data_IF_728229920743
#
_entry.id   IF_728229920743
#
_cell.length_a   1.000
_cell.length_b   1.000
_cell.length_c   1.000
_cell.angle_alpha   90.00
_cell.angle_beta   90.00
_cell.angle_gamma   90.00
#
_symmetry.space_group_name_H-M   'P 1'
#
loop_
_entity.id
_entity.type
_entity.pdbx_description
1 polymer ?
#
# COMPACT_ATOMS: atom_id res chain seq x y z
N UNK A 1 -68.14 -2.23 19.72
CA UNK A 1 -68.56 -1.68 18.04
C UNK A 1 -67.65 -0.72 17.88
N UNK A 2 -66.92 -1.00 16.96
CA UNK A 2 -66.09 -0.05 16.31
C UNK A 2 -64.75 0.05 16.57
N UNK A 3 -64.03 -1.13 16.64
CA UNK A 3 -62.81 -1.31 15.50
C UNK A 3 -62.54 0.11 13.97
N UNK A 4 -61.35 1.13 14.13
CA UNK A 4 -61.01 0.92 12.86
C UNK A 4 -60.26 2.35 12.89
N UNK A 5 -58.49 1.94 12.41
CA UNK A 5 -57.96 2.23 12.09
C UNK A 5 -57.40 3.73 12.23
N UNK A 6 -56.63 3.87 13.32
CA UNK A 6 -55.39 5.08 13.03
C UNK A 6 -54.02 4.56 12.48
N UNK A 7 -54.10 4.19 11.17
CA UNK A 7 -52.78 3.50 10.26
C UNK A 7 -53.17 4.10 9.45
N UNK A 8 -52.41 5.43 9.20
CA UNK A 8 -52.19 6.03 7.65
C UNK A 8 -51.70 7.27 7.91
N UNK A 9 -50.50 7.18 8.37
CA UNK A 9 -49.77 8.51 8.18
C UNK A 9 -48.34 8.52 8.51
N UNK A 10 -47.67 7.58 7.96
CA UNK A 10 -46.30 7.51 7.54
C UNK A 10 -46.85 6.59 5.70
N UNK A 11 -46.97 7.26 4.92
CA UNK A 11 -46.98 6.96 3.74
C UNK A 11 -45.86 7.48 3.40
N UNK A 12 -44.72 7.15 2.93
CA UNK A 12 -43.50 7.36 1.75
C UNK A 12 -44.71 8.06 0.86
N UNK A 13 -44.78 9.27 0.32
CA UNK A 13 -45.01 9.74 -0.94
C UNK A 13 -43.78 9.40 -2.18
N UNK A 14 -44.52 8.18 -2.25
CA UNK A 14 -43.94 7.91 -3.71
C UNK A 14 -44.57 8.39 -4.82
N UNK A 15 -43.69 9.10 -5.15
CA UNK A 15 -44.15 10.26 -6.38
C UNK A 15 -44.40 9.33 -7.71
N UNK A 16 -45.53 8.80 -8.21
CA UNK A 16 -45.43 7.73 -8.86
C UNK A 16 -45.83 8.79 -10.28
N UNK A 17 -44.28 9.27 -10.87
CA UNK A 17 -44.47 10.39 -12.13
C UNK A 17 -44.47 9.32 -13.22
N UNK A 18 -45.90 9.33 -13.56
CA UNK A 18 -46.33 8.51 -14.75
C UNK A 18 -46.43 9.73 -16.02
N UNK A 19 -45.19 10.17 -16.12
CA UNK A 19 -45.13 10.78 -17.50
C UNK A 19 -44.94 9.56 -19.25
N UNK A 20 -46.13 9.53 -19.25
CA UNK A 20 -46.90 8.66 -20.61
C UNK A 20 -46.31 8.80 -21.71
N UNK A 21 -44.84 9.46 -21.93
CA UNK A 21 -44.60 9.31 -23.31
C UNK A 21 -43.57 8.09 -23.71
N UNK A 22 -44.04 7.40 -24.55
CA UNK A 22 -43.14 6.26 -25.02
C UNK A 22 -41.66 6.69 -25.10
N UNK A 23 -40.99 6.32 -24.27
CA UNK A 23 -39.58 6.65 -24.33
C UNK A 23 -38.91 5.15 -24.89
N UNK A 24 -38.54 4.79 -25.86
CA UNK A 24 -37.81 3.35 -26.19
C UNK A 24 -37.31 3.14 -24.95
N UNK A 25 -37.31 1.43 -24.90
CA UNK A 25 -36.70 0.28 -24.07
C UNK A 25 -35.29 0.99 -24.17
N UNK A 26 -34.57 1.43 -23.02
CA UNK A 26 -33.42 1.70 -22.61
C UNK A 26 -32.71 0.08 -23.16
N UNK A 27 -32.11 -0.09 -24.37
CA UNK A 27 -31.95 -0.88 -25.00
C UNK A 27 -30.02 -0.34 -24.87
N UNK A 28 -29.28 -0.45 -23.36
CA UNK A 28 -28.36 -0.53 -22.60
C UNK A 28 -27.11 -1.24 -23.19
N UNK A 29 -26.10 -0.74 -23.95
CA UNK A 29 -24.88 -1.96 -23.77
C UNK A 29 -24.05 -1.57 -22.08
N UNK A 30 -25.25 -2.87 -21.96
CA UNK A 30 -24.76 -3.11 -20.18
C UNK A 30 -23.13 -3.66 -20.61
N UNK A 31 -22.37 -2.58 -19.50
CA UNK A 31 -21.00 -3.18 -19.17
C UNK A 31 -20.90 -4.58 -19.76
N UNK A 32 -20.40 -5.00 -20.76
CA UNK A 32 -20.23 -6.44 -21.51
C UNK A 32 -19.47 -7.13 -20.24
N UNK A 33 -20.00 -7.56 -19.56
CA UNK A 33 -19.95 -8.87 -18.03
C UNK A 33 -19.33 -9.91 -18.75
N UNK A 34 -19.64 -10.28 -20.19
CA UNK A 34 -19.52 -11.60 -20.55
C UNK A 34 -18.26 -11.55 -21.03
N UNK A 35 -17.11 -10.60 -21.04
CA UNK A 35 -15.71 -10.68 -21.57
C UNK A 35 -15.06 -10.16 -20.82
N UNK A 36 -15.65 -9.92 -19.24
CA UNK A 36 -14.57 -9.96 -17.84
C UNK A 36 -13.83 -11.11 -17.32
N UNK A 37 -13.21 -11.34 -16.77
CA UNK A 37 -12.85 -12.57 -16.11
C UNK A 37 -13.35 -12.82 -14.63
N UNK A 38 -13.29 -14.00 -13.85
CA UNK A 38 -13.92 -13.78 -12.82
C UNK A 38 -12.98 -13.44 -11.31
N UNK A 39 -12.15 -13.22 -11.73
CA UNK A 39 -10.73 -12.61 -10.95
C UNK A 39 -10.24 -11.96 -11.69
N UNK A 40 -9.74 -11.26 -10.36
CA UNK A 40 -8.78 -10.01 -11.14
C UNK A 40 -7.48 -10.26 -11.88
N UNK A 41 -6.99 -9.58 -12.94
CA UNK A 41 -5.71 -10.30 -13.47
C UNK A 41 -4.59 -10.09 -12.95
N UNK A 42 -3.62 -11.24 -12.13
CA UNK A 42 -2.14 -11.10 -11.55
C UNK A 42 -1.02 -11.01 -12.52
N UNK A 43 -1.37 -10.58 -13.96
CA UNK A 43 -0.03 -10.32 -14.48
C UNK A 43 -0.45 -9.11 -15.51
N UNK A 44 0.09 -7.43 -16.25
CA UNK A 44 0.24 -6.39 -16.72
C UNK A 44 -0.49 -6.87 -18.00
N UNK A 45 -0.67 -7.58 -18.82
CA UNK A 45 -0.39 -7.95 -20.25
C UNK A 45 -1.95 -8.02 -20.02
N UNK A 46 -2.52 -9.41 -19.59
CA UNK A 46 -4.01 -9.51 -19.03
C UNK A 46 -4.63 -7.69 -18.28
N UNK A 47 -3.77 -7.27 -16.98
CA UNK A 47 -4.75 -6.09 -16.80
C UNK A 47 -4.80 -5.16 -17.88
N UNK A 48 -3.74 -4.74 -18.76
CA UNK A 48 -3.82 -4.40 -19.59
C UNK A 48 -4.91 -3.88 -20.90
N UNK A 49 -5.47 -5.73 -21.13
CA UNK A 49 -6.64 -5.57 -21.95
C UNK A 49 -8.40 -5.93 -21.18
N UNK A 50 -7.88 -5.68 -19.64
CA UNK A 50 -8.94 -5.25 -19.06
C UNK A 50 -10.10 -4.30 -19.51
N UNK A 51 -11.51 -4.28 -19.95
CA UNK A 51 -12.74 -3.22 -20.64
C UNK A 51 -12.67 -2.66 -18.92
N UNK A 52 -12.11 -1.50 -18.58
CA UNK A 52 -12.52 -0.34 -17.45
C UNK A 52 -13.78 0.36 -18.03
N UNK A 53 -15.05 0.09 -17.61
CA UNK A 53 -16.40 0.69 -18.51
C UNK A 53 -15.92 2.59 -18.76
N UNK A 54 -16.27 2.64 -19.77
CA UNK A 54 -16.34 3.89 -20.05
C UNK A 54 -17.44 4.73 -20.09
N UNK A 55 -17.39 5.45 -18.78
CA UNK A 55 -18.31 6.44 -18.37
C UNK A 55 -19.15 7.79 -19.17
N UNK A 56 -18.71 7.32 -20.48
CA UNK A 56 -19.48 8.49 -21.37
C UNK A 56 -20.66 8.59 -21.83
N UNK A 57 -20.58 7.16 -21.75
CA UNK A 57 -22.20 6.79 -22.50
C UNK A 57 -23.21 6.62 -21.14
N UNK A 58 -22.83 6.88 -19.68
CA UNK A 58 -23.78 7.31 -18.73
C UNK A 58 -23.87 8.05 -18.19
N UNK A 59 -22.91 9.76 -18.72
CA UNK A 59 -23.02 10.83 -18.71
C UNK A 59 -23.72 11.62 -19.03
N UNK A 60 -23.82 11.09 -20.46
CA UNK A 60 -25.17 11.37 -21.17
C UNK A 60 -26.64 11.32 -21.03
N UNK A 61 -26.75 10.90 -20.17
CA UNK A 61 -28.17 10.00 -19.40
C UNK A 61 -28.25 10.91 -18.51
N UNK A 62 -27.26 10.72 -17.25
CA UNK A 62 -27.40 11.45 -16.44
C UNK A 62 -27.46 13.38 -16.41
N UNK A 63 -27.11 14.30 -17.12
CA UNK A 63 -27.06 15.72 -17.80
C UNK A 63 -28.15 15.71 -18.54
N UNK A 64 -29.02 14.67 -19.12
CA UNK A 64 -30.23 14.96 -19.94
C UNK A 64 -31.88 14.33 -19.22
N UNK A 65 -31.37 13.18 -18.20
CA UNK A 65 -32.43 12.87 -18.06
C UNK A 65 -32.44 12.76 -15.92
N UNK A 66 -31.03 13.16 -15.13
CA UNK A 66 -31.52 13.59 -13.90
C UNK A 66 -31.05 14.58 -13.34
N UNK A 67 -30.30 15.98 -14.20
CA UNK A 67 -30.55 17.22 -13.33
C UNK A 67 -31.27 18.15 -13.58
N UNK A 68 -32.57 17.59 -14.08
CA UNK A 68 -33.49 18.68 -13.80
C UNK A 68 -34.67 18.14 -13.05
N UNK A 69 -34.70 16.80 -12.42
CA UNK A 69 -35.42 16.10 -11.24
C UNK A 69 -35.38 16.94 -10.24
N UNK A 70 -36.16 16.91 -8.87
CA UNK A 70 -36.09 17.26 -7.78
C UNK A 70 -35.64 16.00 -6.96
N UNK A 71 -35.06 16.19 -5.63
CA UNK A 71 -34.87 15.27 -4.81
C UNK A 71 -35.80 14.31 -4.57
N UNK A 72 -35.74 12.60 -4.60
CA UNK A 72 -37.13 12.16 -4.61
C UNK A 72 -36.71 10.32 -5.04
N UNK A 73 -37.77 10.00 -5.15
CA UNK A 73 -37.88 8.29 -5.56
C UNK A 73 -38.67 8.10 -6.46
N UNK A 74 -38.23 7.73 -7.57
CA UNK A 74 -39.14 7.56 -8.70
C UNK A 74 -39.13 6.14 -9.60
N UNK A 75 -39.88 5.63 -9.42
CA UNK A 75 -40.36 4.40 -10.56
C UNK A 75 -40.25 4.42 -11.80
N UNK A 76 -39.35 4.15 -12.67
CA UNK A 76 -39.35 4.30 -14.57
C UNK A 76 -39.29 2.81 -14.84
N UNK A 77 -40.26 2.58 -15.26
CA UNK A 77 -40.38 1.33 -16.29
C UNK A 77 -39.39 -0.06 -15.45
N UNK A 78 -40.17 0.07 -14.21
CA UNK A 78 -39.46 -0.84 -13.53
C UNK A 78 -38.63 -0.70 -12.76
N UNK A 79 -37.58 0.36 -13.42
CA UNK A 79 -36.48 1.00 -12.34
C UNK A 79 -36.72 1.67 -11.46
N UNK A 80 -35.67 1.47 -10.45
CA UNK A 80 -35.77 2.86 -9.31
C UNK A 80 -34.77 3.75 -9.09
N UNK A 81 -34.80 4.71 -8.94
CA UNK A 81 -34.68 5.34 -9.09
C UNK A 81 -33.97 6.80 -7.60
N UNK A 82 -32.96 7.08 -7.41
CA UNK A 82 -33.75 7.77 -5.83
C UNK A 82 -32.37 9.03 -6.65
N UNK A 83 -32.88 10.12 -5.93
CA UNK A 83 -32.39 11.43 -5.91
C UNK A 83 -32.31 12.36 -4.71
N UNK A 84 -30.86 12.56 -4.46
CA UNK A 84 -30.44 13.28 -3.49
C UNK A 84 -30.45 14.71 -3.67
N UNK A 85 -29.61 14.86 -4.49
CA UNK A 85 -29.11 16.02 -4.54
C UNK A 85 -29.05 16.53 -6.22
N UNK A 86 -28.89 17.46 -7.35
CA UNK A 86 -28.09 17.45 -8.56
C UNK A 86 -26.90 16.73 -8.57
N UNK A 87 -27.06 15.88 -9.10
CA UNK A 87 -25.90 14.80 -9.45
C UNK A 87 -25.65 13.36 -8.60
N UNK A 88 -26.36 13.99 -7.25
CA UNK A 88 -26.44 12.73 -6.52
C UNK A 88 -27.12 11.73 -6.31
N UNK A 89 -27.34 10.67 -6.69
CA UNK A 89 -28.71 9.77 -7.36
C UNK A 89 -28.14 8.41 -6.85
N UNK A 90 -28.78 7.28 -7.01
CA UNK A 90 -28.25 6.01 -7.12
C UNK A 90 -29.91 4.98 -7.97
N UNK A 91 -29.58 4.59 -9.09
CA UNK A 91 -30.52 4.02 -9.52
C UNK A 91 -30.68 2.67 -9.87
N UNK A 92 -31.65 1.90 -9.94
CA UNK A 92 -31.14 0.58 -9.89
C UNK A 92 -32.74 0.11 -11.43
N UNK A 93 -31.70 -0.63 -11.87
CA UNK A 93 -32.44 -1.31 -13.07
C UNK A 93 -33.06 -2.47 -13.20
N UNK A 94 -34.11 -2.70 -14.01
CA UNK A 94 -34.36 -4.22 -13.81
C UNK A 94 -33.42 -5.99 -13.73
N UNK A 95 -32.25 -5.34 -14.37
CA UNK A 95 -31.52 -6.48 -14.67
C UNK A 95 -30.50 -6.58 -13.75
N UNK A 96 -30.94 -5.77 -12.34
CA UNK A 96 -30.17 -5.83 -11.24
C UNK A 96 -28.81 -4.91 -11.20
N UNK A 97 -29.08 -4.53 -12.93
CA UNK A 97 -27.77 -3.38 -12.53
C UNK A 97 -27.77 -1.59 -11.54
N UNK A 98 -26.86 -1.56 -10.78
CA UNK A 98 -26.92 -0.54 -9.87
C UNK A 98 -25.72 0.41 -10.31
N UNK A 99 -26.46 1.93 -10.49
CA UNK A 99 -25.83 3.18 -10.66
C UNK A 99 -25.86 3.61 -9.70
N UNK A 100 -24.80 4.20 -8.90
CA UNK A 100 -24.39 5.78 -7.87
C UNK A 100 -23.63 6.51 -8.17
N UNK A 101 -24.08 7.74 -8.04
CA UNK A 101 -23.06 8.97 -8.48
C UNK A 101 -23.36 9.58 -6.73
N UNK A 102 -22.06 10.17 -5.97
CA UNK A 102 -21.67 10.58 -4.85
C UNK A 102 -21.11 12.11 -4.85
N UNK A 103 -20.78 12.65 -3.47
CA UNK A 103 -20.21 13.77 -3.92
C UNK A 103 -18.94 13.62 -4.35
N UNK A 104 -18.36 14.39 -4.27
CA UNK A 104 -17.16 14.50 -5.07
C UNK A 104 -16.34 14.01 -6.26
N UNK A 105 -17.62 13.81 -7.02
CA UNK A 105 -17.43 12.91 -8.26
C UNK A 105 -17.35 11.56 -8.26
N UNK A 106 -17.69 10.92 -7.18
CA UNK A 106 -17.93 9.12 -7.08
C UNK A 106 -18.82 8.65 -7.87
N UNK A 107 -18.52 7.97 -8.73
CA UNK A 107 -19.69 7.12 -9.69
C UNK A 107 -18.89 5.86 -9.38
N UNK A 108 -20.16 4.78 -9.83
CA UNK A 108 -19.89 3.17 -9.78
C UNK A 108 -21.30 2.61 -10.35
N UNK A 109 -20.78 1.45 -11.03
CA UNK A 109 -21.84 0.65 -11.46
C UNK A 109 -21.44 -1.10 -10.89
N UNK A 110 -22.38 -1.50 -10.82
CA UNK A 110 -22.51 -2.95 -10.15
C UNK A 110 -23.22 -3.62 -10.31
N UNK A 111 -22.95 -5.21 -10.85
CA UNK A 111 -23.91 -5.80 -11.75
C UNK A 111 -23.04 -7.33 -11.22
N UNK A 112 -23.95 -8.35 -10.62
CA UNK A 112 -23.26 -9.63 -10.62
C UNK A 112 -21.94 -9.97 -9.88
N UNK A 113 -21.96 -9.27 -8.99
CA UNK A 113 -21.06 -9.58 -8.23
C UNK A 113 -19.59 -8.47 -8.38
N UNK A 114 -19.74 -8.19 -10.13
CA UNK A 114 -19.02 -6.80 -10.20
C UNK A 114 -19.15 -5.77 -10.00
N UNK A 115 -18.40 -4.69 -9.37
CA UNK A 115 -18.64 -3.28 -9.35
C UNK A 115 -17.08 -2.58 -10.03
N UNK A 116 -17.70 -1.38 -10.75
CA UNK A 116 -16.35 -0.57 -11.44
C UNK A 116 -17.05 0.81 -10.30
N UNK A 117 -15.59 1.34 -10.08
CA UNK A 117 -15.75 2.57 -9.65
C UNK A 117 -14.44 3.74 -9.80
N UNK A 118 -15.03 4.64 -10.36
CA UNK A 118 -14.46 6.31 -10.26
C UNK A 118 -14.11 7.24 -9.12
N UNK A 119 -13.25 7.43 -8.62
CA UNK A 119 -13.09 8.41 -7.76
C UNK A 119 -13.18 9.74 -8.66
N UNK A 120 -13.54 10.73 -7.81
CA UNK A 120 -13.70 11.86 -9.12
C UNK A 120 -12.79 12.58 -8.80
N UNK A 121 -11.91 13.59 -9.71
CA UNK A 121 -11.28 14.54 -9.77
C UNK A 121 -10.67 15.73 -8.53
N UNK A 122 -12.20 16.07 -8.76
CA UNK A 122 -12.12 17.05 -6.76
C UNK A 122 -11.55 16.09 -6.06
N UNK A 123 -11.59 15.01 -5.57
CA UNK A 123 -11.04 14.28 -4.40
C UNK A 123 -9.33 14.57 -4.46
N UNK A 124 -9.55 15.70 -3.15
CA UNK A 124 -8.01 15.87 -2.88
C UNK A 124 -7.26 14.15 -2.46
N UNK A 125 -6.43 13.69 -2.77
CA UNK A 125 -5.35 12.90 -3.35
C UNK A 125 -5.74 11.57 -3.74
N UNK A 126 -7.57 11.69 -4.60
CA UNK A 126 -7.96 10.77 -5.39
C UNK A 126 -7.56 10.92 -6.99
N UNK A 127 -5.83 10.45 -7.01
CA UNK A 127 -5.33 10.75 -8.75
C UNK A 127 -6.38 9.71 -9.43
N UNK A 128 -7.82 10.39 -9.82
CA UNK A 128 -8.43 9.89 -10.83
C UNK A 128 -8.48 8.24 -10.82
N UNK A 129 -8.61 7.38 -9.63
CA UNK A 129 -8.46 6.55 -9.81
C UNK A 129 -9.80 5.00 -10.19
N UNK A 130 -9.22 4.87 -10.86
CA UNK A 130 -10.86 3.70 -10.96
C UNK A 130 -10.42 2.47 -10.58
N UNK A 131 -11.38 1.95 -10.25
CA UNK A 131 -11.45 0.30 -9.10
C UNK A 131 -12.18 -0.50 -10.01
N UNK A 132 -11.92 -1.71 -10.31
CA UNK A 132 -12.54 -2.63 -10.42
C UNK A 132 -12.68 -3.98 -9.75
N UNK A 133 -13.76 -4.88 -9.03
CA UNK A 133 -14.01 -5.84 -7.85
C UNK A 133 -14.57 -6.63 -8.57
N UNK A 134 -14.63 -7.42 -8.64
CA UNK A 134 -14.49 -9.14 -9.42
C UNK A 134 -15.45 -9.76 -8.54
N UNK A 135 -16.04 -10.70 -8.80
CA UNK A 135 -16.92 -11.85 -7.76
C UNK A 135 -16.27 -12.43 -6.66
N UNK A 136 -14.97 -12.90 -7.05
CA UNK A 136 -14.27 -13.93 -5.54
C UNK A 136 -13.75 -12.75 -4.96
N UNK A 137 -13.99 -11.15 -4.74
CA UNK A 137 -13.38 -10.28 -4.01
C UNK A 137 -12.45 -10.26 -3.89
N UNK A 138 -11.62 -10.00 -5.45
CA UNK A 138 -9.85 -9.56 -6.29
C UNK A 138 -10.85 -8.03 -6.38
N UNK A 139 -9.57 -7.15 -6.75
CA UNK A 139 -10.09 -6.05 -7.17
C UNK A 139 -8.36 -5.72 -7.91
N UNK A 140 -8.76 -5.01 -9.37
CA UNK A 140 -7.97 -4.46 -10.09
C UNK A 140 -8.10 -2.57 -9.86
N UNK A 141 -7.20 -1.93 -9.14
CA UNK A 141 -6.90 -0.31 -9.22
C UNK A 141 -6.17 -0.14 -10.72
N UNK A 142 -6.35 0.90 -11.64
CA UNK A 142 -5.98 1.85 -12.38
C UNK A 142 -5.68 2.68 -11.82
N UNK A 143 -4.74 3.05 -12.25
CA UNK A 143 -4.60 4.76 -12.11
C UNK A 143 -3.18 5.59 -13.08
N UNK A 144 -3.36 6.83 -13.39
CA UNK A 144 -2.70 7.69 -14.57
C UNK A 144 -1.40 7.95 -13.64
N UNK A 145 -0.31 7.48 -13.26
CA UNK A 145 1.02 7.56 -12.87
C UNK A 145 1.15 9.06 -13.23
N UNK A 146 1.53 10.48 -12.24
CA UNK A 146 1.09 11.46 -12.39
C UNK A 146 2.63 12.29 -12.71
N UNK A 147 3.75 11.66 -13.30
CA UNK A 147 4.65 12.17 -13.41
C UNK A 147 4.93 11.62 -15.06
N UNK A 148 5.23 10.32 -14.91
CA UNK A 148 4.69 9.49 -16.21
C UNK A 148 3.92 9.49 -17.29
N UNK A 149 2.45 9.78 -16.48
CA UNK A 149 1.63 10.12 -17.75
C UNK A 149 0.97 8.62 -18.27
N UNK A 150 1.62 7.08 -17.56
CA UNK A 150 1.31 6.18 -18.10
C UNK A 150 0.46 5.67 -17.05
N UNK A 151 -0.29 4.39 -17.16
CA UNK A 151 -1.04 3.52 -16.71
C UNK A 151 -0.85 2.86 -15.59
N UNK A 152 -0.80 2.85 -14.75
CA UNK A 152 -0.43 1.63 -13.40
C UNK A 152 -1.41 0.93 -12.99
N UNK A 153 -1.20 -0.66 -12.81
CA UNK A 153 -1.98 -0.92 -12.37
C UNK A 153 -2.03 -1.89 -10.77
N UNK A 154 -2.66 -2.19 -9.93
CA UNK A 154 -2.45 -2.52 -8.58
C UNK A 154 -3.68 -3.55 -8.25
N UNK A 155 -2.58 -5.10 -7.99
CA UNK A 155 -3.77 -6.20 -7.83
C UNK A 155 -3.92 -6.21 -6.35
N UNK A 156 -5.13 -6.55 -6.10
CA UNK A 156 -5.67 -6.69 -4.41
C UNK A 156 -6.64 -8.11 -4.63
N UNK A 157 -5.59 -9.48 -3.78
CA UNK A 157 -6.98 -10.25 -3.97
C UNK A 157 -6.53 -10.86 -1.70
N UNK A 158 -8.33 -11.68 -2.17
CA UNK A 158 -7.89 -12.46 -0.50
C UNK A 158 -7.72 -13.47 -0.93
N UNK A 159 -7.07 -14.57 -0.30
CA UNK A 159 -6.50 -15.63 -0.35
C UNK A 159 -6.31 -16.45 1.12
N UNK A 160 -6.84 -17.34 0.87
CA UNK A 160 -6.59 -18.78 2.36
C UNK A 160 -5.30 -18.14 3.09
N UNK A 161 -4.16 -17.69 2.83
CA UNK A 161 -2.65 -17.87 2.47
C UNK A 161 -2.78 -16.07 3.42
N UNK A 162 -3.30 -15.51 3.23
CA UNK A 162 -3.86 -14.10 3.23
C UNK A 162 -3.97 -12.85 1.85
N UNK A 163 -3.28 -11.82 2.12
CA UNK A 163 -3.41 -10.76 1.84
C UNK A 163 -2.49 -10.64 0.25
N UNK A 164 -3.13 -10.61 -0.99
CA UNK A 164 -2.27 -10.37 -1.85
C UNK A 164 -2.29 -8.92 -2.78
N UNK A 165 -1.49 -8.22 -2.98
CA UNK A 165 -1.39 -6.57 -2.93
C UNK A 165 -0.05 -6.23 -3.45
N UNK A 166 -0.05 -6.42 -4.89
CA UNK A 166 1.06 -5.64 -5.69
C UNK A 166 0.78 -4.87 -6.78
N UNK A 167 1.91 -3.99 -7.53
CA UNK A 167 1.93 -3.22 -8.21
C UNK A 167 1.72 -4.04 -9.71
N UNK A 168 1.40 -4.22 -10.85
CA UNK A 168 1.49 -4.73 -11.97
C UNK A 168 1.90 -3.90 -13.00
N UNK A 169 3.63 -3.97 -13.60
CA UNK A 169 4.29 -3.27 -14.18
C UNK A 169 4.36 -3.63 -15.39
N UNK A 170 4.38 -2.54 -16.38
CA UNK A 170 4.48 -2.65 -18.32
C UNK A 170 5.67 -3.68 -18.35
N UNK A 171 6.34 -4.74 -18.73
CA UNK A 171 7.50 -5.32 -19.28
C UNK A 171 8.26 -4.32 -20.30
N UNK A 172 9.36 -4.40 -19.75
CA UNK A 172 10.46 -3.46 -20.45
C UNK A 172 10.21 -1.89 -20.23
N UNK A 173 9.39 -1.48 -19.64
CA UNK A 173 9.04 -0.12 -19.44
C UNK A 173 10.08 0.37 -18.05
N UNK A 174 10.35 -0.06 -17.45
CA UNK A 174 11.50 0.39 -16.51
C UNK A 174 12.35 -0.58 -16.65
N UNK A 175 12.68 -1.29 -16.94
CA UNK A 175 14.22 -2.39 -17.20
C UNK A 175 13.54 -3.31 -18.45
N UNK A 176 14.81 -3.91 -18.98
CA UNK A 176 14.68 -4.26 -20.15
C UNK A 176 14.24 -6.07 -19.86
N UNK A 177 14.63 -6.40 -18.81
CA UNK A 177 14.69 -7.79 -18.29
C UNK A 177 13.57 -7.71 -17.10
N UNK A 178 13.65 -9.17 -16.59
CA UNK A 178 13.00 -9.68 -15.47
C UNK A 178 12.87 -10.98 -15.37
N UNK A 179 12.91 -11.48 -13.77
CA UNK A 179 13.44 -12.55 -13.50
C UNK A 179 12.35 -13.05 -12.21
N UNK A 180 12.35 -14.11 -11.85
CA UNK A 180 11.15 -14.88 -10.81
C UNK A 180 12.53 -15.12 -9.19
N UNK A 181 12.59 -14.70 -8.29
CA UNK A 181 13.31 -15.45 -7.25
C UNK A 181 12.38 -15.63 -5.83
N UNK A 182 11.80 -17.09 -5.56
CA UNK A 182 11.10 -16.70 -4.33
C UNK A 182 9.96 -16.06 -4.81
N UNK A 183 9.14 -15.61 -3.82
CA UNK A 183 8.09 -14.55 -4.29
C UNK A 183 8.79 -13.04 -4.59
N UNK A 184 9.78 -13.31 -5.05
CA UNK A 184 9.89 -11.51 -5.97
C UNK A 184 9.79 -11.37 -7.46
N UNK A 185 9.15 -10.72 -8.02
CA UNK A 185 9.32 -10.64 -9.38
C UNK A 185 10.31 -9.53 -9.60
N UNK A 186 11.79 -9.52 -10.40
CA UNK A 186 12.60 -9.04 -10.17
C UNK A 186 12.92 -8.05 -11.65
N UNK A 187 12.26 -7.14 -11.94
CA UNK A 187 13.21 -6.03 -12.72
C UNK A 187 14.00 -5.46 -12.73
N UNK A 188 14.85 -5.71 -13.90
CA UNK A 188 16.47 -5.17 -13.95
C UNK A 188 17.41 -5.32 -14.96
N UNK A 189 18.29 -4.33 -15.58
CA UNK A 189 18.78 -4.04 -16.41
C UNK A 189 20.19 -5.09 -16.08
N UNK A 190 20.87 -5.02 -17.57
CA UNK A 190 22.50 -5.84 -17.79
C UNK A 190 23.31 -5.07 -16.24
N UNK A 191 23.29 -3.79 -16.10
CA UNK A 191 24.25 -3.38 -14.88
C UNK A 191 23.94 -4.35 -13.24
N UNK A 192 22.54 -4.63 -13.34
CA UNK A 192 22.32 -5.79 -11.98
C UNK A 192 22.94 -7.30 -11.82
N UNK A 193 23.44 -7.76 -13.24
CA UNK A 193 23.44 -9.21 -13.33
C UNK A 193 24.22 -9.37 -12.10
N UNK A 194 25.61 -9.17 -12.16
CA UNK A 194 26.43 -9.58 -10.92
C UNK A 194 25.91 -9.41 -9.96
N UNK A 195 25.33 -8.52 -9.02
CA UNK A 195 24.57 -8.58 -7.96
C UNK A 195 23.62 -9.22 -7.87
N UNK A 196 22.49 -9.56 -8.92
CA UNK A 196 21.64 -10.43 -8.43
C UNK A 196 22.05 -12.10 -8.91
N UNK A 197 23.00 -12.40 -9.09
CA UNK A 197 23.80 -13.55 -9.16
C UNK A 197 24.41 -13.83 -7.92
N UNK A 198 24.89 -12.79 -6.83
CA UNK A 198 25.52 -12.68 -5.73
C UNK A 198 24.62 -12.71 -4.87
N UNK A 199 23.29 -12.25 -5.14
CA UNK A 199 22.21 -12.13 -3.81
C UNK A 199 21.28 -13.39 -3.62
N UNK A 200 21.01 -14.08 -5.29
CA UNK A 200 20.75 -15.28 -5.41
C UNK A 200 21.30 -17.01 -4.76
N UNK A 201 22.81 -16.53 -4.76
CA UNK A 201 23.46 -17.42 -4.32
C UNK A 201 23.72 -17.06 -2.62
N UNK A 202 23.38 -16.31 -2.16
CA UNK A 202 23.33 -15.87 -0.50
C UNK A 202 22.32 -16.79 0.27
N UNK A 203 22.92 -17.07 1.71
CA UNK A 203 22.21 -17.66 2.13
C UNK A 203 21.62 -16.28 2.97
N UNK A 204 21.64 -15.23 3.28
CA UNK A 204 20.95 -14.07 4.38
C UNK A 204 19.47 -14.06 3.78
N UNK A 205 18.95 -14.22 2.44
CA UNK A 205 17.66 -14.14 2.38
C UNK A 205 16.80 -15.25 2.72
N UNK A 206 17.26 -16.64 3.10
CA UNK A 206 16.57 -17.37 3.74
C UNK A 206 16.57 -17.24 5.26
N UNK A 207 17.51 -16.38 5.81
CA UNK A 207 17.73 -15.75 6.92
C UNK A 207 17.08 -14.66 7.62
N UNK A 208 16.91 -14.03 6.22
CA UNK A 208 15.77 -12.57 6.48
C UNK A 208 13.90 -13.63 6.62
N UNK A 209 13.94 -14.23 5.94
CA UNK A 209 12.69 -14.88 5.68
C UNK A 209 12.27 -15.80 7.19
N UNK A 210 13.04 -16.65 7.37
CA UNK A 210 13.11 -17.16 8.60
C UNK A 210 12.50 -16.08 9.62
N UNK A 211 13.18 -14.81 10.04
CA UNK A 211 13.36 -14.11 11.10
C UNK A 211 12.07 -13.52 10.61
N UNK A 212 12.00 -12.93 9.65
CA UNK A 212 10.52 -11.78 9.51
C UNK A 212 9.50 -12.80 9.88
N UNK A 213 9.08 -13.73 8.64
CA UNK A 213 7.98 -14.61 9.03
C UNK A 213 7.61 -15.88 9.97
N UNK A 214 8.88 -15.95 10.73
CA UNK A 214 8.75 -17.21 12.02
C UNK A 214 8.45 -16.51 13.20
N UNK A 215 9.93 -15.64 13.36
CA UNK A 215 9.84 -14.76 14.78
C UNK A 215 9.24 -13.59 14.68
N UNK A 216 8.89 -12.69 13.74
CA UNK A 216 8.45 -11.66 13.61
C UNK A 216 7.15 -11.30 13.21
N UNK A 217 6.72 -12.81 12.99
CA UNK A 217 5.06 -12.94 12.04
C UNK A 217 4.49 -12.11 11.27
N UNK A 218 5.29 -11.77 10.26
CA UNK A 218 5.39 -10.64 9.22
C UNK A 218 5.95 -11.89 8.02
N UNK A 219 4.01 -11.82 7.28
CA UNK A 219 4.39 -12.62 6.17
C UNK A 219 3.67 -11.50 4.87
N UNK A 220 4.00 -11.83 3.73
CA UNK A 220 3.74 -11.17 2.21
C UNK A 220 3.46 -13.11 1.56
N UNK A 221 2.38 -13.43 0.98
CA UNK A 221 1.77 -14.58 0.65
C UNK A 221 2.39 -14.16 -0.87
N UNK A 222 1.82 -13.21 -1.27
CA UNK A 222 1.84 -12.88 -2.81
C UNK A 222 3.23 -12.10 -3.38
N UNK A 223 3.18 -11.97 -4.62
CA UNK A 223 4.59 -11.92 -5.40
C UNK A 223 4.82 -10.15 -5.21
N UNK A 224 5.78 -9.70 -4.56
CA UNK A 224 6.64 -8.82 -4.70
C UNK A 224 7.43 -8.29 -5.88
N UNK A 225 6.76 -7.76 -6.44
CA UNK A 225 7.48 -6.76 -7.63
C UNK A 225 9.09 -5.97 -7.06
N UNK A 226 9.85 -6.19 -7.70
CA UNK A 226 11.05 -5.79 -7.28
C UNK A 226 11.71 -4.89 -8.45
N UNK A 227 12.29 -3.31 -8.67
CA UNK A 227 12.17 -2.36 -9.61
C UNK A 227 13.79 -2.15 -8.78
N UNK A 228 15.16 -2.62 -10.24
CA UNK A 228 15.99 -2.34 -9.71
C UNK A 228 16.64 -1.13 -10.76
N UNK A 229 17.28 -0.04 -10.78
CA UNK A 229 16.87 1.40 -11.31
C UNK A 229 18.58 1.36 -11.65
N UNK A 230 18.79 2.24 -12.96
CA UNK A 230 20.12 2.22 -13.18
C UNK A 230 20.93 3.56 -12.47
N UNK A 231 20.11 4.67 -12.80
CA UNK A 231 20.38 5.98 -12.14
C UNK A 231 19.24 6.88 -11.50
N UNK A 232 19.47 7.73 -10.46
CA UNK A 232 18.97 8.37 -9.57
C UNK A 232 17.87 9.45 -10.02
N UNK A 233 18.51 9.58 -11.45
CA UNK A 233 17.61 10.43 -12.64
C UNK A 233 16.18 9.77 -12.47
N UNK A 234 16.23 8.28 -13.05
CA UNK A 234 14.82 7.37 -13.14
C UNK A 234 14.15 7.46 -11.98
N UNK A 235 14.85 6.63 -10.94
CA UNK A 235 14.69 6.58 -9.41
C UNK A 235 13.68 8.01 -9.30
N UNK A 236 13.93 8.86 -9.22
CA UNK A 236 13.28 10.35 -8.68
C UNK A 236 12.13 10.63 -9.55
N UNK A 237 12.36 10.16 -10.86
CA UNK A 237 11.06 10.37 -11.71
C UNK A 237 10.16 9.67 -11.43
N UNK A 238 10.35 8.01 -11.85
CA UNK A 238 9.37 7.22 -10.89
C UNK A 238 9.10 7.55 -9.28
N UNK A 239 9.40 7.74 -8.29
CA UNK A 239 8.69 8.17 -7.22
C UNK A 239 8.23 9.68 -6.81
N UNK A 240 8.37 10.33 -8.01
CA UNK A 240 8.04 11.26 -8.23
C UNK A 240 8.49 12.50 -7.25
N UNK A 241 9.54 12.44 -6.79
CA UNK A 241 10.37 12.78 -5.55
C UNK A 241 11.38 13.80 -6.30
N UNK A 242 11.04 14.82 -7.69
CA UNK A 242 11.93 15.77 -7.60
C UNK A 242 12.23 15.82 -6.26
N UNK A 243 13.88 16.36 -5.84
CA UNK A 243 14.56 16.98 -4.98
C UNK A 243 14.33 15.76 -3.88
N UNK A 244 13.85 15.11 -3.75
CA UNK A 244 13.78 13.96 -2.59
C UNK A 244 14.91 13.57 -2.00
N UNK A 245 15.87 13.66 -0.65
CA UNK A 245 16.68 12.96 -0.54
C UNK A 245 16.51 11.30 -0.37
N UNK A 246 15.95 10.80 -0.90
CA UNK A 246 15.26 9.10 -0.81
C UNK A 246 16.84 8.60 -1.92
N UNK A 247 18.00 8.42 -0.95
CA UNK A 247 18.63 8.01 -1.14
C UNK A 247 18.75 6.27 -1.39
N UNK A 248 18.94 5.54 -2.53
CA UNK A 248 19.00 4.06 -2.21
C UNK A 248 18.29 2.92 -2.64
N UNK A 249 16.58 3.72 -2.00
CA UNK A 249 15.47 2.63 -2.17
C UNK A 249 14.31 2.76 -1.51
N UNK A 250 12.97 2.71 -1.81
CA UNK A 250 11.61 3.29 -1.92
C UNK A 250 11.13 1.42 -1.66
N UNK A 251 10.38 1.33 -0.62
CA UNK A 251 9.45 0.00 -0.49
C UNK A 251 8.28 0.32 0.03
N UNK A 252 7.05 -0.31 -0.09
CA UNK A 252 5.85 -0.34 0.50
C UNK A 252 4.74 -1.68 0.01
N UNK A 253 3.39 -1.25 0.43
CA UNK A 253 2.90 -2.56 0.20
C UNK A 253 2.97 -3.35 -1.01
N UNK A 254 2.91 -2.23 -2.46
CA UNK A 254 2.93 -2.41 -3.98
C UNK A 254 4.01 -2.89 -4.36
N UNK A 255 5.29 -2.75 -3.47
CA UNK A 255 6.19 -3.32 -4.00
C UNK A 255 7.86 -2.24 -3.73
N UNK A 256 8.86 -2.89 -4.33
CA UNK A 256 10.24 -2.20 -3.87
C UNK A 256 10.83 -1.82 -5.21
N UNK A 257 11.14 -0.75 -4.92
CA UNK A 257 12.34 0.12 -5.99
C UNK A 257 13.62 0.48 -5.13
N UNK A 258 14.99 -0.28 -5.86
CA UNK A 258 16.28 -0.09 -5.75
C UNK A 258 16.98 0.73 -6.90
N UNK A 259 17.76 1.66 -5.89
CA UNK A 259 18.65 2.86 -7.32
C UNK A 259 19.81 2.30 -6.78
N UNK A 260 20.80 2.89 -7.08
CA UNK A 260 21.81 3.70 -9.02
C UNK A 260 22.95 2.13 -8.66
N UNK A 261 23.32 1.10 -9.79
CA UNK A 261 23.63 0.01 -9.51
C UNK A 261 25.26 0.49 -9.46
N UNK A 262 25.85 1.80 -10.01
CA UNK A 262 26.67 2.65 -10.13
C UNK A 262 26.74 3.57 -9.10
N UNK A 263 25.85 4.27 -7.99
CA UNK A 263 26.19 5.22 -7.45
C UNK A 263 26.54 5.04 -5.96
N UNK A 264 26.47 3.82 -5.79
CA UNK A 264 27.22 3.21 -4.25
C UNK A 264 27.88 2.84 -4.13
N UNK A 265 29.08 2.75 -5.44
CA UNK A 265 30.39 2.88 -4.91
C UNK A 265 31.13 3.24 -4.35
N UNK A 266 31.94 3.20 -3.76
CA UNK A 266 33.03 3.65 -2.57
C UNK A 266 34.08 3.84 -3.79
N UNK A 267 34.84 4.89 -3.98
CA UNK A 267 35.72 5.24 -4.94
C UNK A 267 37.49 4.88 -4.20
N UNK A 268 37.99 3.50 -4.05
CA UNK A 268 38.98 3.06 -3.59
C UNK A 268 40.14 2.87 -4.90
N UNK A 269 41.33 2.35 -4.40
CA UNK A 269 42.07 1.96 -5.19
C UNK A 269 41.99 0.22 -6.08
N UNK A 270 40.90 -0.29 -5.50
CA UNK A 270 40.69 -2.04 -5.83
C UNK A 270 39.02 -1.74 -6.33
N UNK A 271 39.11 -2.16 -7.42
CA UNK A 271 37.70 -2.22 -7.98
C UNK A 271 37.00 -3.58 -7.68
N UNK A 272 37.69 -4.34 -6.91
CA UNK A 272 37.27 -5.30 -6.65
C UNK A 272 36.73 -5.10 -5.15
N UNK A 273 37.09 -4.25 -4.14
CA UNK A 273 36.36 -3.62 -2.91
C UNK A 273 35.25 -2.64 -2.80
N UNK A 274 35.62 -1.82 -4.22
CA UNK A 274 33.91 -1.02 -4.69
C UNK A 274 33.01 -1.78 -4.55
N UNK A 275 33.44 -3.04 -5.41
CA UNK A 275 32.02 -3.78 -5.96
C UNK A 275 31.51 -4.41 -4.84
N UNK A 276 32.33 -5.10 -3.93
CA UNK A 276 31.65 -5.87 -2.60
C UNK A 276 31.20 -4.80 -1.87
N UNK A 277 31.59 -3.82 -1.55
CA UNK A 277 31.12 -2.33 -0.80
C UNK A 277 29.74 -2.35 -1.23
N UNK A 278 29.60 -1.80 -2.49
CA UNK A 278 28.41 -1.63 -3.65
C UNK A 278 27.58 -2.88 -3.33
N UNK A 279 28.09 -3.93 -3.63
CA UNK A 279 27.02 -4.87 -3.44
C UNK A 279 26.57 -5.14 -1.89
N UNK A 280 27.11 -4.93 -0.83
CA UNK A 280 26.75 -5.53 0.22
C UNK A 280 25.53 -4.50 0.84
N UNK A 281 25.66 -2.62 0.60
CA UNK A 281 25.02 -1.48 0.55
C UNK A 281 23.44 -1.64 -0.29
N UNK A 282 23.65 -2.49 -1.83
CA UNK A 282 22.40 -2.91 -2.42
C UNK A 282 21.72 -4.03 -1.59
N UNK A 283 22.29 -5.00 -0.71
CA UNK A 283 22.00 -6.14 -0.49
C UNK A 283 21.02 -5.80 1.07
N UNK A 284 21.92 -4.86 1.72
CA UNK A 284 21.09 -3.84 3.07
C UNK A 284 19.93 -3.72 2.65
N UNK A 285 19.80 -2.64 1.34
CA UNK A 285 18.54 -1.37 0.90
C UNK A 285 17.69 -2.53 0.60
N UNK A 286 18.20 -3.63 -0.07
CA UNK A 286 17.10 -4.39 -0.39
C UNK A 286 16.42 -5.00 0.67
N UNK A 287 17.18 -5.47 1.76
CA UNK A 287 16.28 -6.40 2.72
C UNK A 287 15.39 -5.37 3.65
N UNK A 288 16.06 -4.16 3.94
CA UNK A 288 15.36 -2.82 4.31
C UNK A 288 14.05 -2.70 4.01
N UNK A 289 13.84 -2.46 2.54
CA UNK A 289 12.61 -2.30 1.84
C UNK A 289 11.48 -3.62 2.61
N UNK A 290 12.23 -4.78 1.48
CA UNK A 290 11.68 -5.77 2.21
C UNK A 290 10.36 -5.95 3.09
N UNK A 291 11.59 -5.67 4.24
CA UNK A 291 11.06 -5.54 5.91
C UNK A 291 9.77 -4.56 5.84
N UNK A 292 9.76 -3.35 4.71
CA UNK A 292 8.78 -2.27 4.90
C UNK A 292 7.81 -3.12 4.23
N UNK A 293 7.96 -3.75 2.91
CA UNK A 293 6.79 -4.34 2.63
C UNK A 293 5.86 -5.41 3.59
N UNK A 294 6.86 -6.57 4.09
CA UNK A 294 6.10 -7.21 4.88
C UNK A 294 5.22 -6.67 6.42
N UNK A 295 5.82 -5.60 6.24
CA UNK A 295 5.58 -4.97 7.98
C UNK A 295 3.90 -4.58 7.00
N UNK A 296 3.64 -3.64 6.06
CA UNK A 296 2.69 -3.22 5.69
C UNK A 296 1.76 -4.16 5.06
N UNK A 297 2.14 -5.04 4.50
CA UNK A 297 1.22 -6.59 4.75
C UNK A 297 0.40 -6.81 6.23
N UNK A 298 1.57 -7.29 7.30
CA UNK A 298 1.04 -7.40 8.12
C UNK A 298 -0.03 -6.51 8.82
N UNK A 299 0.09 -5.30 8.92
CA UNK A 299 -0.74 -4.16 9.16
C UNK A 299 -1.97 -4.21 8.27
N UNK A 300 -2.04 -4.23 7.33
CA UNK A 300 -3.01 -4.68 6.45
C UNK A 300 -3.87 -5.84 6.91
N UNK A 301 -3.02 -6.71 7.30
CA UNK A 301 -3.85 -7.83 7.70
C UNK A 301 -5.05 -7.72 9.19
N UNK A 302 -3.81 -7.57 10.04
CA UNK A 302 -4.56 -6.97 11.25
C UNK A 302 -5.43 -6.02 11.48
N UNK A 303 -5.46 -4.80 10.89
CA UNK A 303 -6.50 -3.78 10.25
C UNK A 303 -8.03 -4.48 9.53
N UNK A 304 -7.85 -5.05 8.80
CA UNK A 304 -9.22 -6.08 8.02
C UNK A 304 -10.06 -7.07 9.18
N UNK A 305 -9.07 -7.25 10.32
CA UNK A 305 -9.17 -7.95 11.65
C UNK A 305 -10.46 -7.06 12.58
N UNK A 306 -10.09 -6.10 12.65
CA UNK A 306 -10.30 -4.76 13.35
C UNK A 306 -11.31 -3.31 12.98
N UNK A 307 -11.68 -3.54 11.38
CA UNK A 307 -12.64 -2.81 11.09
C UNK A 307 -12.48 -1.12 11.19
N UNK A 308 -11.47 -0.55 11.02
CA UNK A 308 -11.46 0.95 11.99
C UNK A 308 -10.57 1.32 11.07
N UNK A 309 -11.19 2.51 9.84
CA UNK A 309 -10.25 3.56 10.21
C UNK A 309 -9.32 3.86 8.47
N UNK A 310 -8.71 4.83 8.42
CA UNK A 310 -7.50 4.82 7.45
C UNK A 310 -6.26 3.43 8.55
N UNK A 311 -5.08 3.72 7.63
CA UNK A 311 -4.38 2.85 7.74
C UNK A 311 -3.32 3.09 9.10
N UNK A 312 -3.63 3.13 9.91
CA UNK A 312 -2.59 3.49 10.98
C UNK A 312 -0.90 2.84 10.40
N UNK A 313 0.10 3.86 10.51
CA UNK A 313 1.10 3.84 9.98
C UNK A 313 1.81 3.41 11.50
N UNK A 314 2.81 2.45 12.07
CA UNK A 314 3.47 2.77 12.89
C UNK A 314 4.17 3.85 13.39
N UNK A 315 5.15 4.30 14.08
CA UNK A 315 5.96 5.51 14.30
C UNK A 315 7.00 5.56 13.71
N UNK A 316 7.18 6.50 12.99
CA UNK A 316 8.41 6.64 12.19
C UNK A 316 9.60 6.14 12.76
N UNK A 317 10.16 6.01 14.06
CA UNK A 317 10.81 5.93 14.02
C UNK A 317 11.19 3.91 14.68
N UNK A 318 10.08 3.15 14.95
CA UNK A 318 9.60 1.58 14.50
C UNK A 318 9.67 1.61 13.47
N UNK A 319 8.70 2.30 12.45
CA UNK A 319 9.00 1.66 11.23
C UNK A 319 10.32 1.70 10.09
N UNK A 320 10.97 2.91 10.54
CA UNK A 320 12.35 2.86 9.89
C UNK A 320 13.62 1.56 10.66
N UNK A 321 12.87 1.84 12.19
CA UNK A 321 13.73 0.91 13.00
C UNK A 321 13.81 -0.33 12.74
N UNK A 322 12.61 -0.70 12.65
CA UNK A 322 12.31 -2.16 11.90
C UNK A 322 13.15 -3.10 11.09
N UNK A 323 12.79 -2.45 10.00
CA UNK A 323 13.49 -2.13 9.01
C UNK A 323 15.41 -1.98 8.56
N UNK A 324 16.14 -1.32 9.49
CA UNK A 324 17.52 -1.55 10.31
C UNK A 324 17.48 -2.76 10.99
N UNK A 325 16.67 -2.90 11.56
CA UNK A 325 17.01 -4.09 12.72
C UNK A 325 16.81 -5.60 12.00
N UNK A 326 16.28 -5.87 11.37
CA UNK A 326 15.92 -6.82 10.78
C UNK A 326 17.28 -8.11 9.90
N UNK A 327 17.90 -6.52 8.98
CA UNK A 327 18.68 -6.42 8.51
C UNK A 327 20.44 -6.99 8.88
N UNK A 328 20.52 -5.95 10.59
CA UNK A 328 21.22 -6.49 10.96
C UNK A 328 21.34 -7.50 11.99
N UNK A 329 20.40 -8.27 12.15
CA UNK A 329 20.66 -9.80 12.51
C UNK A 329 21.08 -10.55 11.29
N UNK A 330 21.17 -10.35 10.39
CA UNK A 330 21.52 -11.45 9.57
C UNK A 330 23.31 -11.21 9.20
N UNK A 331 23.24 -9.80 8.91
CA UNK A 331 24.93 -9.30 8.54
C UNK A 331 25.73 -8.88 10.24
N UNK A 332 26.19 -9.57 10.24
CA UNK A 332 26.94 -9.37 11.34
C UNK A 332 27.90 -8.46 10.88
N UNK A 333 28.87 -7.88 10.17
CA UNK A 333 29.55 -7.25 9.64
C UNK A 333 28.81 -6.02 9.67
N UNK A 334 27.73 -5.76 8.84
CA UNK A 334 26.96 -4.45 8.98
C UNK A 334 26.58 -4.10 10.13
N UNK A 335 26.37 -5.43 10.99
CA UNK A 335 25.70 -4.92 12.85
C UNK A 335 27.04 -4.29 13.63
N UNK A 336 28.15 -5.02 13.24
CA UNK A 336 29.60 -3.80 13.89
C UNK A 336 29.56 -2.54 13.66
N UNK A 337 29.45 -2.33 12.03
CA UNK A 337 29.66 -0.71 11.57
C UNK A 337 28.51 0.04 11.93
N UNK A 338 27.16 -0.42 12.20
CA UNK A 338 26.06 0.03 12.80
C UNK A 338 26.34 0.91 13.81
N UNK A 339 26.78 -0.30 14.80
CA UNK A 339 27.01 -0.17 16.25
C UNK A 339 28.21 1.02 16.64
N UNK A 340 29.45 0.54 15.79
CA UNK A 340 30.18 1.56 15.65
C UNK A 340 29.74 3.21 15.64
N UNK A 341 29.36 3.39 14.80
CA UNK A 341 28.48 4.56 14.10
C UNK A 341 27.46 5.15 15.11
N UNK A 342 26.85 4.43 15.89
CA UNK A 342 26.22 4.75 16.99
C UNK A 342 26.73 5.24 18.02
N UNK A 343 27.65 4.28 18.59
CA UNK A 343 28.70 4.91 19.64
C UNK A 343 29.13 5.83 19.44
N UNK A 344 29.71 6.25 18.30
CA UNK A 344 30.33 7.89 18.07
C UNK A 344 29.03 8.79 18.29
N UNK A 345 28.07 8.82 17.75
CA UNK A 345 26.98 9.18 17.97
C UNK A 345 26.65 9.58 19.04
N UNK A 346 26.59 8.65 20.55
CA UNK A 346 25.74 9.06 21.71
C UNK A 346 26.55 9.38 22.65
N UNK A 347 27.99 8.94 22.09
CA UNK A 347 29.33 10.06 22.84
C UNK A 347 28.89 11.56 22.83
N UNK A 348 28.46 11.73 21.39
CA UNK A 348 28.28 13.50 20.96
C UNK A 348 26.87 14.41 21.78
N UNK A 349 26.18 13.02 21.81
CA UNK A 349 24.44 13.68 22.58
C UNK A 349 24.57 13.83 24.11
N UNK A 350 24.48 15.15 24.26
CA UNK A 350 25.18 14.89 25.76
C UNK A 350 23.48 15.55 26.41
N UNK A 351 22.41 15.53 25.69
CA UNK A 351 21.09 16.02 26.32
C UNK A 351 19.77 15.66 26.10
N UNK A 352 18.93 15.37 27.36
CA UNK A 352 17.65 14.80 26.99
C UNK A 352 16.66 15.19 26.42
N UNK A 353 16.33 16.82 26.13
CA UNK A 353 15.70 17.27 24.94
C UNK A 353 15.79 16.94 23.22
N UNK A 354 17.44 16.76 22.86
CA UNK A 354 17.37 15.67 21.69
C UNK A 354 16.18 14.97 21.55
N UNK A 355 16.44 13.95 22.20
CA UNK A 355 15.46 12.90 22.24
C UNK A 355 13.81 12.99 22.01
N UNK A 356 13.26 13.97 22.62
CA UNK A 356 12.29 14.59 21.91
C UNK A 356 11.91 14.83 20.37
N UNK A 357 13.16 15.29 19.82
CA UNK A 357 13.37 15.75 18.67
C UNK A 357 13.40 14.45 17.25
N UNK A 358 13.51 13.44 17.77
CA UNK A 358 13.76 12.06 17.18
C UNK A 358 12.12 11.50 16.04
N UNK A 359 11.84 12.38 16.34
CA UNK A 359 10.22 12.15 16.01
C UNK A 359 9.81 12.64 14.20
N UNK A 360 10.96 13.35 13.85
CA UNK A 360 10.79 13.79 12.90
C UNK A 360 12.42 13.53 11.66
N UNK A 361 12.17 12.57 10.66
CA UNK A 361 13.07 12.53 9.29
C UNK A 361 14.06 12.50 8.84
N UNK A 362 14.85 12.57 9.79
CA UNK A 362 16.11 12.25 9.91
C UNK A 362 17.55 11.20 9.99
N UNK A 363 18.34 11.32 9.01
CA UNK A 363 18.94 9.70 8.85
C UNK A 363 19.46 9.06 9.99
N UNK A 364 19.41 9.95 11.70
CA UNK A 364 19.53 9.56 13.32
C UNK A 364 18.45 9.14 13.80
N UNK A 365 17.15 9.00 13.28
CA UNK A 365 16.21 8.71 13.64
C UNK A 365 16.15 7.07 13.20
N UNK A 366 16.77 6.48 11.62
CA UNK A 366 17.05 5.38 11.28
C UNK A 366 17.87 4.00 12.25
N UNK A 367 18.71 5.00 12.05
CA UNK A 367 19.70 4.16 12.90
C UNK A 367 19.59 4.02 14.60
N UNK A 368 18.86 5.31 15.14
CA UNK A 368 18.84 4.93 16.83
C UNK A 368 17.09 4.16 16.78
N UNK A 369 16.09 4.24 16.00
CA UNK A 369 15.28 2.89 15.89
C UNK A 369 15.21 1.44 15.84
N UNK A 370 16.29 1.55 14.84
CA UNK A 370 16.83 -0.37 15.39
C UNK A 370 17.67 -0.41 15.95
N UNK A 371 18.67 0.47 16.62
CA UNK A 371 19.01 -0.02 18.21
C UNK A 371 18.19 -0.09 19.31
N UNK A 372 17.20 0.92 19.31
CA UNK A 372 16.23 0.60 20.44
C UNK A 372 15.77 -0.88 20.09
N UNK A 373 15.04 -1.29 19.11
CA UNK A 373 15.05 -2.34 19.00
C UNK A 373 16.00 -3.89 18.76
N UNK A 374 17.26 -3.07 18.68
CA UNK A 374 18.26 -4.20 19.16
C UNK A 374 18.22 -4.35 20.45
N UNK A 375 18.09 -3.46 21.38
CA UNK A 375 18.30 -3.25 22.83
C UNK A 375 17.06 -3.97 23.43
N UNK A 376 15.90 -3.60 23.06
CA UNK A 376 14.72 -4.47 23.30
C UNK A 376 14.78 -6.35 22.92
N UNK A 377 15.42 -6.64 21.65
CA UNK A 377 15.62 -7.71 21.57
C UNK A 377 16.51 -8.45 22.55
N UNK A 378 17.54 -7.92 22.85
CA UNK A 378 18.49 -8.26 23.72
C UNK A 378 18.00 -8.61 25.11
N UNK A 379 17.11 -7.20 25.40
CA UNK A 379 16.67 -7.29 26.77
C UNK A 379 15.38 -7.73 27.23
N UNK A 380 14.67 -7.86 26.33
CA UNK A 380 13.18 -8.51 26.79
C UNK A 380 12.77 -9.31 25.68
N UNK A 381 13.84 -9.56 24.38
CA UNK A 381 13.48 -10.78 23.88
C UNK A 381 12.35 -10.20 21.87
N UNK A 382 12.88 -10.90 21.42
CA UNK A 382 11.77 -10.52 19.93
C UNK A 382 10.54 -10.51 19.99
N UNK A 383 10.04 -11.05 20.51
CA UNK A 383 8.39 -11.59 20.69
C UNK A 383 7.74 -9.81 20.77
N UNK A 384 8.62 -9.39 22.39
CA UNK A 384 8.29 -8.00 22.34
C UNK A 384 8.42 -6.86 21.37
N UNK A 385 8.96 -7.00 19.84
CA UNK A 385 8.90 -6.06 18.98
C UNK A 385 8.18 -6.58 17.90
N UNK A 386 7.79 -7.65 17.96
CA UNK A 386 6.31 -8.54 17.36
C UNK A 386 5.19 -8.18 18.36
N UNK A 387 4.97 -7.91 19.55
CA UNK A 387 4.08 -7.43 20.37
C UNK A 387 3.74 -5.88 20.16
N UNK A 388 4.94 -4.86 20.09
CA UNK A 388 5.25 -3.61 19.56
C UNK A 388 4.24 -3.42 18.15
N UNK A 389 4.66 -4.17 17.35
CA UNK A 389 4.40 -4.32 15.99
C UNK A 389 2.97 -4.38 15.53
N UNK A 390 1.99 -5.56 16.17
CA UNK A 390 1.34 -6.10 16.44
C UNK A 390 0.12 -4.22 16.95
N UNK A 391 0.82 -3.85 18.01
CA UNK A 391 -0.60 -2.94 18.39
C UNK A 391 -0.32 -1.92 17.86
N UNK A 392 0.95 -1.11 17.14
CA UNK A 392 1.04 -0.03 16.28
C UNK A 392 0.26 -0.86 15.18
N UNK A 393 0.27 -1.73 14.43
CA UNK A 393 -0.44 -2.19 13.40
C UNK A 393 -2.14 -1.95 13.58
N UNK A 394 -2.44 -2.07 14.99
CA UNK A 394 -4.15 -2.02 15.56
C UNK A 394 -4.50 -0.62 15.94
N UNK A 395 -3.52 0.07 15.42
CA UNK A 395 -3.93 1.79 15.66
C UNK A 395 -3.35 2.23 17.33
N UNK A 396 -2.89 1.40 18.19
CA UNK A 396 -2.73 2.06 19.46
C UNK A 396 -1.36 2.76 19.25
N UNK A 397 -1.63 4.23 19.99
CA UNK A 397 -0.25 4.92 20.28
C UNK A 397 0.48 4.58 20.91
N UNK A 398 1.45 5.37 21.15
CA UNK A 398 2.93 5.20 21.34
C UNK A 398 3.20 4.62 22.91
N UNK A 399 2.34 5.57 23.81
CA UNK A 399 2.36 5.73 25.63
C UNK A 399 1.63 3.97 25.74
N UNK A 400 0.44 4.03 25.27
CA UNK A 400 -0.26 2.83 25.11
C UNK A 400 0.14 1.39 25.05
N UNK A 401 1.16 1.71 23.57
CA UNK A 401 1.70 0.11 22.98
C UNK A 401 2.68 -0.21 24.01
N UNK A 402 3.71 0.61 24.22
CA UNK A 402 4.52 0.51 25.61
C UNK A 402 4.09 0.16 26.83
N UNK A 403 3.30 0.57 27.56
CA UNK A 403 2.65 0.44 28.77
C UNK A 403 1.91 -1.49 28.45
N UNK A 404 1.36 -1.44 27.42
CA UNK A 404 0.53 -2.78 27.17
C UNK A 404 2.17 -4.25 26.84
N UNK A 405 2.95 -3.47 26.31
CA UNK A 405 3.86 -4.31 25.61
C UNK A 405 5.05 -4.46 27.33
N UNK A 406 5.44 -3.40 27.97
CA UNK A 406 6.76 -3.29 28.84
C UNK A 406 5.77 -3.25 30.44
N UNK A 407 4.79 -2.36 30.59
CA UNK A 407 3.94 -1.71 31.48
C UNK A 407 5.17 -0.78 31.97
N UNK A 408 5.82 0.09 30.83
CA UNK A 408 6.34 1.01 30.80
C UNK A 408 5.96 2.58 30.03
N UNK A 409 6.76 3.65 30.53
CA UNK A 409 6.31 4.77 29.23
C UNK A 409 7.46 3.98 28.28
N UNK A 410 7.71 4.79 27.40
CA UNK A 410 8.47 5.00 25.62
C UNK A 410 9.70 5.70 26.38
N UNK A 411 9.60 6.59 26.55
CA UNK A 411 10.66 7.13 27.47
C UNK A 411 11.82 7.07 28.28
N UNK A 412 11.08 5.67 28.88
CA UNK A 412 11.98 4.91 29.63
C UNK A 412 12.76 4.20 29.16
N UNK A 413 12.32 3.54 27.89
CA UNK A 413 12.72 2.24 27.13
C UNK A 413 14.27 3.00 26.56
N UNK A 414 13.71 3.97 25.44
CA UNK A 414 14.64 4.83 25.41
C UNK A 414 15.57 5.20 25.75
N UNK A 415 15.13 5.74 27.27
CA UNK A 415 16.61 6.15 28.01
C UNK A 415 17.69 4.84 28.34
N UNK A 416 16.94 4.08 28.71
CA UNK A 416 17.76 2.64 28.73
C UNK A 416 18.59 2.08 28.22
N UNK A 417 17.51 1.92 26.69
CA UNK A 417 18.65 1.52 25.49
C UNK A 417 19.82 2.53 25.36
N UNK A 418 19.67 3.87 25.01
CA UNK A 418 20.88 4.70 25.05
C UNK A 418 22.47 4.93 25.89
N UNK A 419 21.99 4.39 27.84
CA UNK A 419 22.39 4.01 28.48
C UNK A 419 23.31 2.77 27.97
N UNK A 420 22.45 1.86 27.58
CA UNK A 420 22.88 0.41 27.49
C UNK A 420 24.24 0.65 26.53
N UNK A 421 24.14 1.24 25.53
CA UNK A 421 25.06 1.10 24.31
C UNK A 421 26.33 2.40 24.29
N UNK A 422 26.01 3.50 25.36
CA UNK A 422 26.79 4.05 25.78
C UNK A 422 28.02 3.67 26.85
N UNK A 423 27.76 2.46 27.67
CA UNK A 423 28.46 1.71 28.66
C UNK A 423 28.80 0.75 27.88
N UNK A 424 28.72 -0.06 26.87
CA UNK A 424 29.11 -0.83 26.28
C UNK A 424 29.50 -0.53 24.74
#
# INVERSE_FOLDING_TARGET
MKTIILLISILLSIVIYSESNEREPLDFPLWDLGKLNLSAPEDYLSASKENFPIWKKYQALEESRFTKLPPGVYAIQESLLSIWDNGIFQWKLPDGTILDSRLYGYKSIEKDGYKFEKLGENCKECLGKNYLYYPDGSRLERYRHPVSGRIEFTHHSMKDDGIHHFTLYEPGFWTPRFENYENLMIHFSNEWKTYLETFKSRKEYYQFLKLIENQLGMKNPGTIPVILIDSEKRFQKLLNTKNSNTKGGHGGIAGIKICCGKSLKKQTESSLNDFLFSNSNHHYLLLHELTHNFQQHRCMTIKRSNLKGLLPSPPTWFNEGIAVFVPLQIDKQLKERFLLEFQNYSRQTNNKKELKSYQYGSMEVYIAGGLVLEFIHRKYGIQKIRDLNENFCSGLDEEETFQNVFQKESVEIFHDAIQYFRDN
#
